data_IF_907440782972
#
_entry.id   IF_907440782972
#
_cell.length_a   1.000
_cell.length_b   1.000
_cell.length_c   1.000
_cell.angle_alpha   90.00
_cell.angle_beta   90.00
_cell.angle_gamma   90.00
#
_symmetry.space_group_name_H-M   'P 1'
#
loop_
_entity.id
_entity.type
_entity.pdbx_description
1 polymer ?
#
# COMPACT_ATOMS: atom_id res chain seq x y z
N UNK A 1 7.61 -7.90 -32.31
CA UNK A 1 7.98 -8.25 -31.72
C UNK A 1 8.59 -8.15 -31.12
N UNK A 2 7.97 -8.09 -30.81
CA UNK A 2 8.57 -7.81 -29.55
C UNK A 2 8.89 -8.35 -29.27
N UNK A 3 9.44 -8.41 -28.52
CA UNK A 3 10.01 -8.67 -27.94
C UNK A 3 10.14 -9.20 -28.18
N UNK A 4 10.79 -9.77 -28.63
CA UNK A 4 11.16 -9.94 -28.79
C UNK A 4 12.32 -10.89 -27.85
N UNK A 5 11.59 -10.62 -27.66
CA UNK A 5 12.64 -11.15 -27.61
C UNK A 5 13.31 -11.01 -27.06
N UNK A 6 13.34 -11.63 -27.81
CA UNK A 6 14.50 -11.60 -26.94
C UNK A 6 14.35 -11.30 -26.16
N UNK A 7 14.27 -11.32 -26.75
CA UNK A 7 15.06 -11.30 -25.88
C UNK A 7 15.03 -10.93 -25.24
N UNK A 8 14.81 -10.85 -24.89
CA UNK A 8 14.95 -10.22 -24.65
C UNK A 8 14.71 -10.09 -23.92
N UNK A 9 14.83 -10.18 -24.03
CA UNK A 9 15.08 -9.70 -23.09
C UNK A 9 14.44 -9.34 -22.69
N UNK A 10 14.62 -9.11 -23.22
CA UNK A 10 14.77 -8.84 -22.39
C UNK A 10 13.93 -8.37 -21.88
N UNK A 11 14.00 -8.29 -22.37
CA UNK A 11 13.72 -7.70 -21.50
C UNK A 11 13.45 -7.06 -21.54
N UNK A 12 13.71 -7.21 -22.03
CA UNK A 12 13.25 -6.88 -21.96
C UNK A 12 12.70 -6.68 -22.02
N UNK A 13 12.37 -6.55 -22.64
CA UNK A 13 11.94 -6.28 -22.72
C UNK A 13 11.90 -5.73 -23.51
N UNK A 14 11.30 -5.80 -23.82
CA UNK A 14 10.77 -5.91 -24.44
C UNK A 14 10.42 -5.48 -25.00
N UNK A 15 9.33 -4.95 -25.05
CA UNK A 15 8.66 -4.25 -25.04
C UNK A 15 7.96 -4.17 -25.51
N UNK A 16 7.17 -4.37 -24.97
CA UNK A 16 6.48 -3.95 -25.34
C UNK A 16 5.64 -3.84 -25.07
N UNK A 17 6.01 -3.97 -24.70
CA UNK A 17 5.21 -3.90 -23.43
C UNK A 17 4.29 -3.10 -22.76
N UNK A 18 3.85 -4.12 -22.29
CA UNK A 18 1.82 -3.38 -21.87
C UNK A 18 2.31 -1.76 -21.32
N UNK A 19 1.00 -0.92 -21.83
CA UNK A 19 1.15 0.35 -21.10
C UNK A 19 1.23 -0.05 -19.85
N UNK A 20 -0.19 -0.69 -19.46
CA UNK A 20 -0.19 -0.48 -17.83
C UNK A 20 0.18 -0.77 -17.05
N UNK A 21 1.67 -1.78 -16.99
CA UNK A 21 2.81 -1.95 -16.58
C UNK A 21 3.31 -0.89 -15.67
N UNK A 22 3.49 0.31 -16.21
CA UNK A 22 4.42 1.41 -16.07
C UNK A 22 3.14 2.40 -15.53
N UNK A 23 1.84 2.33 -15.03
CA UNK A 23 1.13 2.91 -14.37
C UNK A 23 0.66 2.48 -13.36
N UNK A 24 1.42 1.45 -12.45
CA UNK A 24 1.48 0.00 -11.55
C UNK A 24 1.00 1.71 -9.94
N UNK A 25 0.21 1.06 -9.64
CA UNK A 25 -0.28 1.96 -8.32
C UNK A 25 0.72 1.31 -7.23
N UNK A 26 0.91 2.97 -7.15
CA UNK A 26 2.00 3.07 -5.98
C UNK A 26 1.29 2.85 -4.62
N UNK A 27 0.38 3.07 -4.59
CA UNK A 27 -0.87 2.21 -3.53
C UNK A 27 0.12 0.87 -3.21
N UNK A 28 -0.20 -0.07 -4.59
CA UNK A 28 -0.40 -1.42 -4.35
C UNK A 28 1.18 -1.64 -4.10
N UNK A 29 2.10 -0.55 -4.47
CA UNK A 29 3.47 -1.54 -4.84
C UNK A 29 3.64 -0.63 -3.05
N UNK A 30 3.69 -0.13 -2.54
CA UNK A 30 4.10 0.33 -1.14
C UNK A 30 3.04 -0.49 -0.18
N UNK A 31 2.11 -1.17 -0.22
CA UNK A 31 1.14 -1.75 0.73
C UNK A 31 2.03 -3.67 0.24
N UNK A 32 2.46 -3.59 -0.88
CA UNK A 32 2.94 -5.15 -0.73
C UNK A 32 4.04 -5.21 -0.18
N UNK A 33 4.96 -4.10 -0.49
CA UNK A 33 6.20 -3.95 -0.44
C UNK A 33 6.15 -3.97 1.50
N UNK A 34 5.33 -3.60 1.95
CA UNK A 34 5.21 -3.23 4.14
C UNK A 34 4.89 -5.14 4.27
N UNK A 35 4.04 -5.24 3.55
CA UNK A 35 3.40 -7.00 3.68
C UNK A 35 4.71 -7.87 3.60
N UNK A 36 5.57 -7.80 2.43
CA UNK A 36 6.57 -8.72 2.59
C UNK A 36 8.42 -8.44 3.04
N UNK A 37 7.84 -7.03 4.18
CA UNK A 37 9.41 -6.31 4.70
C UNK A 37 10.26 -5.71 3.40
N UNK A 38 9.71 -5.78 2.40
CA UNK A 38 10.84 -5.22 1.07
C UNK A 38 11.09 -3.24 1.63
N UNK A 39 12.07 -3.52 2.14
CA UNK A 39 13.00 -2.19 3.54
C UNK A 39 13.51 -1.13 2.45
N UNK A 40 13.92 -1.89 1.05
CA UNK A 40 14.57 -1.03 -0.53
C UNK A 40 13.21 -0.35 -1.03
N UNK A 41 12.39 -0.87 -1.60
CA UNK A 41 11.21 -0.61 -2.10
C UNK A 41 10.62 0.19 -1.57
N UNK A 42 10.80 0.40 -0.39
CA UNK A 42 9.92 1.22 0.78
C UNK A 42 10.92 2.85 0.90
N UNK A 43 12.22 2.69 0.44
CA UNK A 43 12.96 3.26 1.21
C UNK A 43 13.02 4.51 -0.38
N UNK A 44 12.42 3.51 -1.27
CA UNK A 44 12.91 4.37 -2.75
C UNK A 44 11.33 5.06 -2.57
N UNK A 45 10.33 4.94 -2.30
CA UNK A 45 8.63 4.73 -2.83
C UNK A 45 8.27 5.79 -1.58
N UNK A 46 9.16 5.93 -0.11
CA UNK A 46 9.01 6.38 1.22
C UNK A 46 9.34 7.70 1.30
N UNK A 47 8.55 9.40 1.02
CA UNK A 47 9.07 10.38 1.37
C UNK A 47 10.19 10.71 2.61
N UNK A 48 10.94 11.22 2.45
CA UNK A 48 12.00 11.42 4.02
C UNK A 48 11.22 12.04 4.93
N UNK A 49 10.33 12.93 4.83
CA UNK A 49 9.36 13.54 5.27
C UNK A 49 7.80 12.88 5.89
N UNK A 50 7.75 11.38 5.37
CA UNK A 50 6.43 11.33 5.79
C UNK A 50 5.98 11.07 7.07
N UNK A 51 4.61 10.92 7.00
CA UNK A 51 4.18 10.90 8.07
C UNK A 51 2.71 9.98 7.83
N UNK A 52 3.08 8.96 8.91
CA UNK A 52 1.52 8.29 8.87
C UNK A 52 1.07 8.94 10.07
N UNK A 53 -0.45 9.24 10.05
CA UNK A 53 -1.41 9.90 11.35
C UNK A 53 -2.22 8.49 11.24
N UNK A 54 -2.19 8.03 12.82
CA UNK A 54 -2.82 7.01 12.87
C UNK A 54 -4.37 7.08 13.33
N UNK A 55 -5.68 6.88 13.15
CA UNK A 55 -6.67 6.80 14.06
C UNK A 55 -6.96 6.27 15.10
N UNK A 56 -5.28 5.30 15.85
CA UNK A 56 -5.38 5.63 17.26
C UNK A 56 -4.91 6.75 17.70
N UNK A 57 -5.57 6.66 18.68
CA UNK A 57 -5.34 8.63 18.98
C UNK A 57 -3.74 9.42 19.40
N UNK A 58 -3.24 9.92 18.73
CA UNK A 58 -2.14 10.60 18.87
C UNK A 58 -0.45 10.03 18.51
N UNK A 59 -1.42 8.66 18.18
CA UNK A 59 0.09 8.62 17.27
C UNK A 59 0.14 8.87 15.75
N UNK A 60 1.74 9.42 15.49
CA UNK A 60 2.45 9.58 14.06
C UNK A 60 3.82 8.61 13.99
N UNK A 61 3.57 8.36 13.04
CA UNK A 61 4.94 7.16 12.71
C UNK A 61 5.30 8.29 11.46
N UNK A 62 6.71 8.08 11.53
CA UNK A 62 7.59 8.54 10.44
C UNK A 62 7.98 7.08 9.46
N UNK A 63 9.07 7.74 8.25
CA UNK A 63 9.43 6.79 7.00
C UNK A 63 10.05 5.82 7.87
N UNK A 64 10.89 5.77 9.00
CA UNK A 64 11.81 4.72 9.37
C UNK A 64 11.45 4.06 10.84
N UNK A 65 10.26 4.34 11.03
CA UNK A 65 8.99 3.99 11.88
C UNK A 65 8.28 2.82 11.08
N UNK A 66 8.20 3.28 10.08
CA UNK A 66 7.14 2.21 8.76
C UNK A 66 7.90 1.24 8.24
N UNK A 67 9.10 1.18 7.73
CA UNK A 67 10.31 0.67 7.47
C UNK A 67 10.76 -0.35 8.91
N UNK A 68 10.96 -0.06 9.82
CA UNK A 68 11.62 -0.89 10.85
C UNK A 68 10.05 -1.92 11.42
N UNK A 69 8.98 -1.80 10.94
CA UNK A 69 7.50 -2.69 11.20
C UNK A 69 7.54 -3.28 10.07
N UNK A 70 7.59 -3.44 8.77
CA UNK A 70 7.47 -3.53 7.54
C UNK A 70 7.92 -5.16 7.88
N UNK A 71 7.18 -5.89 7.54
CA UNK A 71 7.21 -7.68 7.33
C UNK A 71 6.93 -8.46 8.72
N UNK A 72 6.65 -7.66 9.53
CA UNK A 72 6.46 -8.13 11.23
C UNK A 72 5.29 -9.24 11.02
N UNK A 73 3.61 -8.82 10.24
CA UNK A 73 3.21 -9.96 10.36
C UNK A 73 2.13 -9.40 11.44
N UNK A 74 2.65 -7.97 12.17
CA UNK A 74 1.35 -7.59 12.59
C UNK A 74 0.13 -7.20 12.62
N UNK A 75 0.19 -6.39 11.13
CA UNK A 75 -1.25 -6.02 11.12
C UNK A 75 -1.07 -6.76 9.21
N UNK A 76 -2.49 -7.50 8.91
CA UNK A 76 -2.26 -7.95 7.65
C UNK A 76 -3.72 -7.15 6.94
N UNK A 77 -3.61 -7.09 5.68
CA UNK A 77 -5.05 -6.85 5.14
C UNK A 77 -5.96 -7.98 3.97
N UNK A 78 -7.08 -7.21 4.95
CA UNK A 78 -7.86 -8.49 3.99
C UNK A 78 -8.59 -7.48 2.79
N UNK A 79 -8.82 -7.82 1.78
CA UNK A 79 -9.65 -7.38 0.50
C UNK A 79 -9.17 -6.23 0.01
N UNK A 80 -8.16 -5.75 0.63
CA UNK A 80 -7.13 -4.50 0.33
C UNK A 80 -7.93 -3.79 -1.44
N UNK A 81 -8.31 -2.83 -1.38
CA UNK A 81 -9.24 -2.30 -2.60
C UNK A 81 -8.24 -0.81 -2.97
N UNK A 82 -7.57 -0.59 -3.90
CA UNK A 82 -7.83 1.04 -4.45
C UNK A 82 -8.87 1.51 -4.87
N UNK A 83 -9.33 2.82 -3.93
CA UNK A 83 -10.77 3.16 -4.57
C UNK A 83 -10.37 4.67 -5.29
N UNK A 84 -9.16 4.68 -5.64
CA UNK A 84 -9.34 6.36 -6.57
C UNK A 84 -7.16 6.23 -6.01
N UNK A 85 -6.58 6.76 -7.22
CA UNK A 85 -5.33 6.89 -7.57
C UNK A 85 -5.12 8.05 -8.46
N UNK A 86 -4.28 8.90 -8.19
CA UNK A 86 -3.65 9.80 -9.48
C UNK A 86 -2.67 10.06 -8.50
N UNK A 87 -1.57 11.05 -9.47
CA UNK A 87 -0.07 11.88 -9.24
C UNK A 87 0.09 11.92 -7.87
N UNK A 88 -0.94 12.34 -7.30
CA UNK A 88 -1.25 13.17 -5.77
C UNK A 88 -1.94 12.82 -4.62
N UNK A 89 -3.01 11.95 -5.11
CA UNK A 89 -3.43 11.13 -4.15
C UNK A 89 -3.98 9.48 -4.44
N UNK A 90 -3.83 8.78 -3.05
CA UNK A 90 -4.55 7.67 -3.61
C UNK A 90 -5.36 7.21 -2.14
N UNK A 91 -6.66 6.36 -2.10
CA UNK A 91 -7.47 6.51 -1.02
C UNK A 91 -7.68 4.49 -1.53
N UNK A 92 -7.27 4.14 -0.39
CA UNK A 92 -7.59 2.97 -0.08
C UNK A 92 -8.31 2.48 1.21
N UNK A 93 -8.87 1.16 0.81
CA UNK A 93 -9.70 0.47 1.55
C UNK A 93 -9.25 -0.93 2.09
N UNK A 94 -8.95 -1.36 3.08
CA UNK A 94 -8.78 -2.92 3.67
C UNK A 94 -9.55 -3.13 4.96
N UNK A 95 -9.58 -4.82 5.22
CA UNK A 95 -9.93 -4.95 6.53
C UNK A 95 -8.83 -5.28 7.33
N UNK A 96 -8.32 -4.36 8.59
CA UNK A 96 -7.03 -5.23 9.18
C UNK A 96 -7.20 -6.18 10.52
N UNK A 97 -6.19 -7.23 10.33
CA UNK A 97 -6.36 -8.00 11.40
C UNK A 97 -4.77 -8.03 11.95
N UNK A 98 -5.15 -7.84 13.67
CA UNK A 98 -4.17 -7.76 14.05
C UNK A 98 -3.53 -8.90 14.56
N UNK A 99 -2.66 -9.18 14.84
CA UNK A 99 -1.60 -10.75 15.37
C UNK A 99 -1.89 -10.68 16.81
N UNK A 100 -1.70 -9.75 18.00
CA UNK A 100 -1.95 -9.50 18.92
C UNK A 100 -3.95 -9.76 19.39
N UNK A 101 -4.53 -9.97 19.00
CA UNK A 101 -6.25 -10.67 18.74
C UNK A 101 -6.39 -9.38 19.29
N UNK A 102 -6.51 -8.24 18.71
CA UNK A 102 -7.46 -7.19 19.20
C UNK A 102 -8.46 -6.96 17.88
N UNK A 103 -9.70 -6.44 17.60
CA UNK A 103 -10.87 -6.31 16.81
C UNK A 103 -10.30 -6.49 15.26
N UNK A 104 -10.54 -6.75 14.75
CA UNK A 104 -10.39 -6.30 13.37
C UNK A 104 -11.15 -5.22 12.85
N UNK A 105 -10.51 -3.91 12.09
CA UNK A 105 -11.31 -2.82 11.59
C UNK A 105 -11.51 -3.15 10.29
N UNK A 106 -12.18 -1.83 9.75
CA UNK A 106 -12.62 -1.52 8.27
C UNK A 106 -11.67 -0.47 8.14
N UNK A 107 -10.98 -0.50 7.50
CA UNK A 107 -9.91 0.43 7.39
C UNK A 107 -9.80 1.59 5.92
N UNK A 108 -10.26 3.03 6.30
CA UNK A 108 -10.01 3.83 5.34
C UNK A 108 -8.55 4.56 5.22
N UNK A 109 -8.20 4.84 4.25
CA UNK A 109 -6.66 5.29 4.15
C UNK A 109 -6.62 6.30 3.08
N UNK A 110 -6.79 8.01 3.60
CA UNK A 110 -6.13 9.16 2.92
C UNK A 110 -4.76 8.75 2.56
N UNK A 111 -3.92 8.83 1.23
CA UNK A 111 -2.50 8.71 1.06
C UNK A 111 -2.61 10.56 0.36
N UNK A 112 -1.15 11.13 0.49
CA UNK A 112 -0.65 11.89 -0.70
C UNK A 112 0.49 11.22 -0.97
N UNK A 113 0.84 11.92 -2.24
CA UNK A 113 1.93 11.98 -2.77
C UNK A 113 2.49 12.92 -3.28
N UNK A 114 3.98 13.53 -3.33
CA UNK A 114 4.69 14.14 -3.20
C UNK A 114 6.27 14.15 -4.06
N UNK A 115 6.26 14.78 -5.47
CA UNK A 115 7.74 14.13 -5.91
C UNK A 115 7.63 12.62 -6.35
N UNK A 116 6.57 11.85 -6.91
CA UNK A 116 6.63 10.79 -6.82
C UNK A 116 6.58 10.14 -5.87
N UNK A 117 6.63 10.43 -4.37
CA UNK A 117 6.57 9.46 -2.89
C UNK A 117 5.67 9.93 -2.32
N UNK A 118 4.90 9.09 -1.38
CA UNK A 118 4.36 9.11 -0.45
C UNK A 118 4.49 9.60 0.48
N UNK A 119 4.50 10.94 1.00
CA UNK A 119 4.20 11.32 2.06
C UNK A 119 3.64 11.44 3.31
N UNK A 120 2.15 11.22 3.10
CA UNK A 120 0.80 11.17 3.90
C UNK A 120 0.38 10.42 3.76
N UNK A 121 -0.17 9.74 4.66
CA UNK A 121 -1.17 8.41 4.98
C UNK A 121 -2.07 8.96 6.33
N UNK A 122 -3.14 8.69 5.71
CA UNK A 122 -3.83 8.95 7.37
C UNK A 122 -5.07 8.10 7.33
N UNK A 123 -5.08 7.54 8.27
CA UNK A 123 -6.26 6.73 8.67
C UNK A 123 -7.90 6.89 9.17
N UNK A 124 -9.01 6.28 8.94
CA UNK A 124 -10.67 6.41 9.92
C UNK A 124 -10.07 4.54 9.42
N UNK A 125 -10.81 4.26 10.92
CA UNK A 125 -11.40 2.70 10.90
C UNK A 125 -12.55 2.78 11.40
N UNK A 126 -13.09 1.94 12.02
CA UNK A 126 -14.43 1.05 12.53
C UNK A 126 -14.05 -0.02 13.03
N UNK A 127 -13.97 -0.61 14.04
CA UNK A 127 -14.20 -2.26 14.39
C UNK A 127 -15.18 -2.82 13.73
N UNK A 128 -14.96 -3.94 13.04
CA UNK A 128 -16.14 -4.53 12.51
C UNK A 128 -17.05 -5.60 13.15
N UNK A 129 -18.22 -5.90 13.11
CA UNK A 129 -18.84 -6.84 13.94
C UNK A 129 -18.88 -8.25 13.11
N UNK A 130 -19.65 -9.46 14.20
CA UNK A 130 -19.28 -11.10 13.29
C UNK A 130 -20.58 -10.54 12.00
N UNK A 131 -21.26 -9.37 12.11
CA UNK A 131 -22.38 -9.83 11.11
C UNK A 131 -21.75 -8.96 9.80
N UNK A 132 -20.53 -8.16 9.67
CA UNK A 132 -20.13 -7.76 8.74
C UNK A 132 -19.91 -8.32 7.54
N UNK A 133 -20.10 -7.81 6.22
CA UNK A 133 -20.37 -8.78 4.59
C UNK A 133 -19.45 -7.44 3.99
N UNK A 134 -18.38 -7.72 3.52
CA UNK A 134 -17.55 -7.21 2.97
C UNK A 134 -18.27 -7.10 1.26
N UNK A 135 -18.54 -6.07 1.20
CA UNK A 135 -19.41 -5.40 0.21
C UNK A 135 -18.27 -5.10 -1.44
N UNK A 136 -18.93 -5.86 -2.43
CA UNK A 136 -18.17 -5.93 -3.63
C UNK A 136 -17.67 -7.46 -3.95
N UNK A 137 -17.75 -8.66 -2.62
CA UNK A 137 -16.84 -9.64 -2.79
C UNK A 137 -17.98 -10.45 -2.94
N UNK A 138 -17.94 -11.23 -4.39
CA UNK A 138 -18.98 -11.94 -5.17
C UNK A 138 -18.04 -12.55 -5.58
#
# INVERSE_FOLDING_TARGET
MGCRSRSVQSTRKCHTLLPHLWVMSKVAAIQAAFESGDAETLEELIHDDYQFISHVGGMVLGKSDMISIAGSGGVTMENHRILFENDEIGIEHGIAHFANGSTSEAVLTFNRFKDGKLILSETGATPISDDYQLIGQD
#
